data_IF_721913305193
#
_entry.id   IF_721913305193
#
_cell.length_a   1.000
_cell.length_b   1.000
_cell.length_c   1.000
_cell.angle_alpha   90.00
_cell.angle_beta   90.00
_cell.angle_gamma   90.00
#
_symmetry.space_group_name_H-M   'P 1'
#
loop_
_entity.id
_entity.type
_entity.pdbx_description
1 polymer ?
#
# COMPACT_ATOMS: atom_id res chain seq x y z
N UNK A 1 31.23 -64.45 -0.32
CA UNK A 1 30.12 -64.51 -1.32
C UNK A 1 29.26 -63.80 -1.08
N UNK A 2 29.51 -62.69 -2.25
CA UNK A 2 28.20 -61.29 -2.13
C UNK A 2 26.95 -61.58 -2.73
N UNK A 3 26.12 -60.47 -2.53
CA UNK A 3 24.72 -60.65 -3.19
C UNK A 3 24.47 -59.25 -2.86
N UNK A 4 24.43 -58.35 -4.37
CA UNK A 4 23.80 -57.26 -4.78
C UNK A 4 22.44 -56.91 -4.53
N UNK A 5 21.92 -55.84 -4.44
CA UNK A 5 22.10 -54.42 -5.46
C UNK A 5 20.95 -53.52 -5.03
N UNK A 6 20.52 -52.83 -4.84
CA UNK A 6 19.52 -51.48 -5.21
C UNK A 6 19.75 -50.13 -5.56
N UNK A 7 20.29 -49.76 -6.40
CA UNK A 7 20.55 -48.49 -6.89
C UNK A 7 19.49 -47.36 -6.83
N UNK A 8 18.46 -46.75 -5.76
CA UNK A 8 17.51 -45.99 -6.07
C UNK A 8 18.04 -45.06 -7.06
N UNK A 9 16.94 -44.39 -8.04
CA UNK A 9 17.33 -43.52 -8.66
C UNK A 9 17.95 -41.68 -8.39
N UNK A 10 18.92 -41.37 -8.36
CA UNK A 10 19.64 -40.36 -7.57
C UNK A 10 19.36 -39.27 -8.56
N UNK A 11 18.68 -38.05 -7.75
CA UNK A 11 17.90 -36.56 -8.01
C UNK A 11 19.15 -36.11 -9.10
N UNK A 12 20.27 -36.48 -9.29
CA UNK A 12 21.01 -35.78 -10.48
C UNK A 12 20.56 -36.30 -12.34
N UNK A 13 19.54 -37.28 -12.40
CA UNK A 13 19.23 -38.26 -13.28
C UNK A 13 17.99 -37.20 -14.23
N UNK A 14 17.46 -36.22 -13.83
CA UNK A 14 16.15 -35.52 -14.23
C UNK A 14 16.68 -33.84 -14.72
N UNK A 15 18.09 -33.57 -15.04
CA UNK A 15 18.17 -32.68 -15.72
C UNK A 15 18.70 -32.78 -16.80
N UNK A 16 18.94 -33.78 -17.54
CA UNK A 16 19.30 -34.04 -18.98
C UNK A 16 18.50 -34.55 -19.96
N UNK A 17 17.59 -33.69 -20.40
CA UNK A 17 16.73 -33.81 -21.25
C UNK A 17 16.23 -32.31 -21.43
N UNK A 18 16.83 -31.02 -22.18
CA UNK A 18 16.82 -30.31 -23.05
C UNK A 18 17.71 -30.61 -24.42
N UNK A 19 16.33 -30.61 -25.53
CA UNK A 19 17.02 -30.73 -26.94
C UNK A 19 17.47 -29.73 -27.07
N UNK A 20 18.76 -29.46 -27.51
CA UNK A 20 19.40 -28.01 -28.11
C UNK A 20 19.20 -27.91 -29.62
N UNK A 21 18.47 -27.10 -30.22
CA UNK A 21 17.99 -27.00 -31.66
C UNK A 21 18.12 -25.50 -31.71
N UNK A 22 18.82 -25.07 -32.19
CA UNK A 22 18.98 -23.71 -33.82
C UNK A 22 19.01 -22.67 -32.84
N UNK A 23 20.46 -21.62 -33.24
CA UNK A 23 20.89 -20.68 -33.54
C UNK A 23 20.00 -19.75 -33.98
N UNK A 24 19.29 -18.54 -32.94
CA UNK A 24 18.78 -17.75 -33.81
C UNK A 24 18.42 -16.54 -32.87
N UNK A 25 19.22 -15.23 -32.69
CA UNK A 25 18.78 -13.56 -32.57
C UNK A 25 17.96 -13.74 -31.39
N UNK A 26 18.62 -12.40 -30.61
CA UNK A 26 18.47 -11.54 -29.63
C UNK A 26 16.94 -11.10 -29.41
N UNK A 27 16.60 -11.72 -28.78
CA UNK A 27 15.11 -10.34 -27.80
C UNK A 27 15.31 -10.69 -26.03
N UNK A 28 14.98 -9.70 -25.30
CA UNK A 28 15.21 -9.35 -24.03
C UNK A 28 14.32 -10.51 -23.84
N UNK A 29 15.35 -11.33 -22.53
CA UNK A 29 14.59 -11.73 -21.15
C UNK A 29 14.34 -10.96 -20.39
N UNK A 30 12.91 -10.13 -19.83
CA UNK A 30 12.86 -10.16 -19.06
C UNK A 30 13.09 -11.22 -18.20
N UNK A 31 13.50 -11.24 -16.65
CA UNK A 31 13.34 -12.00 -15.75
C UNK A 31 11.89 -12.03 -15.68
N UNK A 32 11.23 -12.56 -15.91
CA UNK A 32 9.78 -13.19 -15.80
C UNK A 32 10.38 -14.01 -13.98
N UNK A 33 9.56 -13.47 -13.35
CA UNK A 33 8.74 -14.53 -11.73
C UNK A 33 8.08 -15.26 -12.28
N UNK A 34 8.67 -16.85 -12.79
CA UNK A 34 7.75 -17.30 -12.83
C UNK A 34 7.50 -18.32 -11.22
N UNK A 35 6.11 -17.28 -10.97
CA UNK A 35 5.28 -18.12 -9.78
C UNK A 35 5.05 -19.40 -9.71
N UNK A 36 5.92 -20.20 -9.35
CA UNK A 36 5.94 -21.66 -9.23
C UNK A 36 4.92 -22.29 -8.10
N UNK A 37 3.62 -21.68 -8.44
CA UNK A 37 2.05 -22.57 -7.91
C UNK A 37 3.15 -24.01 -7.17
N UNK A 38 3.32 -24.25 -6.13
CA UNK A 38 3.62 -25.81 -5.67
C UNK A 38 2.21 -25.66 -5.19
N UNK A 39 1.90 -26.91 -4.92
CA UNK A 39 0.60 -27.73 -4.37
C UNK A 39 0.56 -27.08 -2.97
N UNK A 40 -0.26 -25.97 -2.79
CA UNK A 40 -0.84 -25.17 -2.04
C UNK A 40 -1.49 -25.84 -0.50
N UNK A 41 -0.12 -26.05 0.58
CA UNK A 41 -0.72 -27.10 1.79
C UNK A 41 -2.33 -26.23 1.94
N UNK A 42 -2.80 -27.10 2.68
CA UNK A 42 -4.77 -26.78 3.04
C UNK A 42 -4.44 -25.50 3.68
N UNK A 43 -5.25 -24.66 3.38
CA UNK A 43 -4.98 -23.18 3.91
C UNK A 43 -5.14 -22.91 4.87
N UNK A 44 -4.38 -22.92 5.96
CA UNK A 44 -4.77 -21.95 7.57
C UNK A 44 -5.41 -21.39 7.42
N UNK A 45 -6.59 -21.13 7.73
CA UNK A 45 -7.62 -19.99 7.67
C UNK A 45 -7.37 -19.30 8.37
N UNK A 46 -6.87 -17.67 7.89
CA UNK A 46 -6.19 -16.55 8.33
C UNK A 46 -6.87 -16.21 10.12
N UNK A 47 -6.25 -16.21 11.25
CA UNK A 47 -6.27 -16.02 12.50
C UNK A 47 -7.09 -14.48 12.58
N UNK A 48 -7.51 -14.59 13.97
CA UNK A 48 -8.82 -13.23 13.87
C UNK A 48 -7.15 -11.98 14.13
N UNK A 49 -6.04 -12.10 14.29
CA UNK A 49 -5.11 -11.42 14.43
C UNK A 49 -4.24 -10.46 12.88
N UNK A 50 -4.71 -11.72 11.93
CA UNK A 50 -4.42 -11.52 10.36
C UNK A 50 -5.52 -11.19 10.11
N UNK A 51 -6.35 -11.35 10.61
CA UNK A 51 -8.04 -10.63 9.94
C UNK A 51 -7.93 -8.99 10.01
N UNK A 52 -7.89 -8.63 11.65
CA UNK A 52 -7.87 -7.50 12.18
C UNK A 52 -6.35 -6.63 11.27
N UNK A 53 -5.36 -7.11 10.74
CA UNK A 53 -4.00 -6.42 10.78
C UNK A 53 -4.25 -5.99 9.42
N UNK A 54 -5.45 -7.59 8.04
CA UNK A 54 -5.08 -6.85 7.10
C UNK A 54 -6.12 -5.67 7.25
N UNK A 55 -7.58 -5.33 7.99
CA UNK A 55 -8.39 -4.98 7.94
C UNK A 55 -7.86 -3.09 7.91
N UNK A 56 -7.06 -3.22 9.22
CA UNK A 56 -6.03 -1.65 9.51
C UNK A 56 -5.43 -1.60 8.24
N UNK A 57 -4.40 -2.20 7.96
CA UNK A 57 -4.12 -1.85 6.59
C UNK A 57 -5.09 -1.60 5.50
N UNK A 58 -5.74 -1.99 5.18
CA UNK A 58 -6.51 -1.22 4.18
C UNK A 58 -7.55 -0.51 4.38
N UNK A 59 -7.65 -0.09 5.82
CA UNK A 59 -8.34 1.13 6.16
C UNK A 59 -7.21 2.14 5.60
N UNK A 60 -5.31 1.99 6.62
CA UNK A 60 -4.38 2.75 6.01
C UNK A 60 -4.09 3.35 4.32
N UNK A 61 -4.29 2.73 3.55
CA UNK A 61 -3.99 2.53 2.35
C UNK A 61 -5.25 3.54 1.97
N UNK A 62 -6.91 3.44 2.26
CA UNK A 62 -7.47 4.08 2.24
C UNK A 62 -7.43 5.58 2.48
N UNK A 63 -7.13 6.13 3.81
CA UNK A 63 -6.89 7.18 3.92
C UNK A 63 -5.80 8.16 3.46
N UNK A 64 -4.39 6.97 2.94
CA UNK A 64 -3.53 7.76 2.39
C UNK A 64 -4.12 8.18 0.64
N UNK A 65 -4.74 7.25 0.24
CA UNK A 65 -5.47 7.45 -0.93
C UNK A 65 -6.23 9.00 -0.78
N UNK A 66 -6.96 9.18 0.19
CA UNK A 66 -7.87 10.60 0.53
C UNK A 66 -7.01 11.64 0.58
N UNK A 67 -5.85 11.31 1.44
CA UNK A 67 -4.63 12.20 1.38
C UNK A 67 -3.81 12.39 0.10
N UNK A 68 -3.71 11.83 -0.88
CA UNK A 68 -3.04 12.36 -2.00
C UNK A 68 -4.01 12.57 -3.34
N UNK A 69 -4.79 12.51 -2.97
CA UNK A 69 -6.68 12.83 -3.15
C UNK A 69 -6.38 14.18 -3.62
N UNK A 70 -6.75 14.84 -2.19
CA UNK A 70 -6.56 16.70 -1.67
C UNK A 70 -5.12 17.09 -2.59
N UNK A 71 -3.86 16.39 -1.90
CA UNK A 71 -2.94 16.99 -2.03
C UNK A 71 -2.75 17.17 -3.95
N UNK A 72 -2.94 16.03 -4.60
CA UNK A 72 -3.22 16.42 -6.07
C UNK A 72 -3.97 17.65 -6.54
N UNK A 73 -5.48 17.38 -5.84
CA UNK A 73 -6.57 19.16 -6.28
C UNK A 73 -5.96 20.11 -5.45
N UNK A 74 -5.04 20.10 -4.69
CA UNK A 74 -4.60 21.43 -3.97
C UNK A 74 -3.19 21.87 -4.88
N UNK A 75 -2.35 21.09 -5.45
CA UNK A 75 -1.34 21.26 -6.06
C UNK A 75 -1.47 20.67 -7.85
N UNK A 76 -1.82 21.38 -8.94
CA UNK A 76 -1.42 20.70 -9.99
C UNK A 76 -0.60 20.63 -10.58
N UNK A 77 0.54 21.47 -9.92
CA UNK A 77 2.30 21.19 -10.18
C UNK A 77 2.72 20.18 -10.01
N UNK A 78 2.43 19.35 -8.92
CA UNK A 78 2.56 18.23 -8.34
C UNK A 78 2.33 16.90 -8.73
N UNK A 79 1.12 17.34 -9.85
CA UNK A 79 -0.36 15.92 -9.69
C UNK A 79 0.23 14.65 -10.45
N UNK A 80 1.57 14.89 -11.68
CA UNK A 80 1.90 14.30 -11.86
C UNK A 80 2.25 12.79 -11.45
N UNK A 81 2.95 13.28 -10.66
CA UNK A 81 4.05 12.87 -9.82
C UNK A 81 3.36 11.89 -8.54
N UNK A 82 2.52 12.89 -7.99
CA UNK A 82 1.64 12.51 -6.85
C UNK A 82 0.48 11.28 -7.80
N UNK A 83 0.15 11.13 -9.10
CA UNK A 83 -0.33 10.08 -9.80
C UNK A 83 -0.16 9.50 -9.56
N UNK A 84 1.17 8.67 -9.57
CA UNK A 84 1.95 7.50 -9.47
C UNK A 84 2.31 6.83 -8.55
N UNK A 85 2.28 7.44 -7.26
CA UNK A 85 2.40 6.80 -5.77
C UNK A 85 1.28 6.70 -5.48
N UNK A 86 -0.13 7.60 -5.93
CA UNK A 86 -1.57 7.45 -5.51
C UNK A 86 -1.73 6.02 -5.67
N UNK A 87 -1.35 5.60 -7.29
CA UNK A 87 -1.63 4.30 -7.98
C UNK A 87 -1.13 3.04 -7.53
N UNK A 88 0.34 3.33 -7.02
CA UNK A 88 0.55 2.01 -6.20
C UNK A 88 -0.44 1.54 -4.82
N UNK A 89 -0.81 3.14 -3.66
CA UNK A 89 -1.99 2.59 -2.82
C UNK A 89 -3.39 1.89 -3.29
N UNK A 90 -3.45 2.75 -4.43
CA UNK A 90 -4.79 2.16 -4.92
C UNK A 90 -4.47 0.50 -5.42
N UNK A 91 -3.25 0.10 -5.98
CA UNK A 91 -2.48 -1.51 -5.93
C UNK A 91 -2.07 -2.02 -4.37
N UNK A 92 -1.91 -1.24 -3.83
CA UNK A 92 -1.98 -2.39 -2.16
C UNK A 92 -3.28 -2.66 -1.63
N UNK A 93 -4.32 -1.50 -1.75
CA UNK A 93 -5.82 -1.68 -1.64
C UNK A 93 -6.87 -3.11 -1.88
N UNK A 94 -6.21 -3.05 -3.29
CA UNK A 94 -6.85 -3.97 -4.09
C UNK A 94 -6.12 -5.54 -3.56
N UNK A 95 -5.14 -5.42 -3.69
CA UNK A 95 -4.26 -6.74 -3.16
C UNK A 95 -4.45 -7.17 -1.98
N UNK A 96 -5.00 -6.26 -0.84
CA UNK A 96 -5.50 -6.44 0.69
C UNK A 96 -6.73 -6.85 0.36
N UNK A 97 -7.59 -5.95 -0.65
CA UNK A 97 -9.38 -6.77 -0.61
C UNK A 97 -9.20 -8.04 -1.27
N UNK A 98 -7.97 -8.58 -2.43
CA UNK A 98 -7.97 -9.69 -2.88
C UNK A 98 -7.66 -10.94 -2.20
N UNK A 99 -7.39 -10.47 -0.73
CA UNK A 99 -7.22 -11.70 0.54
C UNK A 99 -8.82 -12.30 0.61
N UNK A 100 -9.72 -11.62 0.38
CA UNK A 100 -11.09 -12.10 0.87
C UNK A 100 -11.34 -12.32 2.38
N UNK A 101 -10.64 -11.50 3.32
CA UNK A 101 -10.58 -11.12 4.73
C UNK A 101 -11.56 -10.45 5.26
N UNK A 102 -12.49 -11.21 6.10
CA UNK A 102 -13.78 -10.27 6.34
C UNK A 102 -13.36 -8.67 6.76
N UNK A 103 -14.03 -7.98 6.61
CA UNK A 103 -13.78 -6.07 6.76
C UNK A 103 -12.97 -5.46 5.96
N UNK A 104 -12.53 -6.29 4.55
CA UNK A 104 -11.42 -5.49 4.24
C UNK A 104 -12.09 -5.46 2.50
N UNK A 105 -12.07 -4.11 1.98
CA UNK A 105 -12.70 -3.80 0.82
C UNK A 105 -14.37 -3.73 0.86
N UNK A 106 -14.42 -4.19 1.91
CA UNK A 106 -16.24 -3.65 2.24
C UNK A 106 -16.17 -2.18 2.54
N UNK A 107 -16.74 -1.54 1.68
CA UNK A 107 -17.42 -0.05 1.42
C UNK A 107 -18.19 -0.25 2.28
N UNK A 108 -18.18 0.57 3.87
CA UNK A 108 -18.80 0.47 4.62
C UNK A 108 -20.36 1.10 4.12
N UNK A 109 -21.30 0.72 4.15
CA UNK A 109 -22.68 0.89 3.70
C UNK A 109 -23.22 1.61 4.70
N UNK A 110 -22.99 3.14 5.30
CA UNK A 110 -23.18 3.96 6.76
C UNK A 110 -24.84 4.47 5.90
N UNK A 111 -25.73 2.92 6.00
CA UNK A 111 -27.14 4.13 6.37
C UNK A 111 -27.21 5.41 7.31
N UNK A 112 -27.81 6.33 6.63
CA UNK A 112 -27.79 7.55 7.75
C UNK A 112 -28.65 7.30 8.66
N UNK A 113 -28.74 7.03 9.95
CA UNK A 113 -29.85 7.00 10.63
C UNK A 113 -30.25 8.47 10.69
N UNK A 114 -31.21 8.90 10.29
CA UNK A 114 -32.07 10.54 10.73
C UNK A 114 -32.41 10.12 12.14
N UNK A 115 -31.97 10.28 13.05
CA UNK A 115 -32.49 10.88 14.25
C UNK A 115 -32.98 11.96 14.80
N UNK A 116 -34.15 12.48 14.42
CA UNK A 116 -35.06 13.77 14.78
C UNK A 116 -34.39 14.78 15.72
N UNK A 117 -34.27 16.20 15.96
CA UNK A 117 -33.68 16.86 17.45
C UNK A 117 -35.24 16.95 18.14
N UNK A 118 -34.92 17.32 19.74
CA UNK A 118 -35.73 18.79 19.88
C UNK A 118 -34.07 20.26 20.25
N UNK A 119 -34.84 21.00 20.36
CA UNK A 119 -33.65 22.33 20.50
C UNK A 119 -34.45 23.12 21.67
N UNK A 120 -33.85 23.73 22.14
CA UNK A 120 -33.71 24.78 22.65
C UNK A 120 -33.07 26.14 23.19
N UNK A 121 -33.21 26.94 22.68
CA UNK A 121 -32.44 28.67 22.89
C UNK A 121 -32.18 29.14 24.47
N UNK A 122 -30.77 29.66 23.56
CA UNK A 122 -30.63 31.00 24.01
C UNK A 122 -29.03 31.06 24.43
N UNK A 123 -28.36 32.69 23.38
CA UNK A 123 -28.03 33.83 24.15
C UNK A 123 -26.59 34.01 24.61
N UNK A 124 -25.63 34.13 23.70
CA UNK A 124 -24.66 34.86 24.44
C UNK A 124 -23.58 35.48 23.16
N UNK A 125 -23.69 36.42 23.01
CA UNK A 125 -23.12 37.69 22.22
C UNK A 125 -21.51 38.16 22.59
N UNK A 126 -20.25 37.70 21.74
CA UNK A 126 -19.33 38.88 21.71
C UNK A 126 -18.13 38.11 20.90
N UNK A 127 -18.27 37.75 20.11
CA UNK A 127 -17.27 39.16 19.48
C UNK A 127 -15.75 38.93 19.18
N UNK A 128 -15.44 37.89 17.72
CA UNK A 128 -14.14 38.29 17.16
C UNK A 128 -14.67 38.52 15.54
N UNK A 129 -14.31 38.80 15.03
CA UNK A 129 -14.29 39.91 14.01
C UNK A 129 -14.49 38.84 12.57
N UNK A 130 -14.96 39.25 11.85
CA UNK A 130 -14.70 38.84 10.72
C UNK A 130 -13.00 39.20 10.00
N UNK A 131 -12.91 37.78 9.31
CA UNK A 131 -11.98 37.68 8.72
C UNK A 131 -12.39 36.41 7.27
N UNK A 132 -12.90 36.66 6.44
CA UNK A 132 -13.01 35.87 5.06
C UNK A 132 -11.68 36.02 4.45
N UNK A 133 -11.09 35.38 4.10
CA UNK A 133 -11.54 35.12 3.08
C UNK A 133 -10.98 33.38 2.56
N UNK A 134 -12.21 33.06 1.45
CA UNK A 134 -12.11 32.10 0.35
C UNK A 134 -11.07 32.63 -0.29
N UNK A 135 -9.42 32.51 0.00
CA UNK A 135 -8.28 32.30 -0.34
C UNK A 135 -7.77 31.02 -0.83
N UNK A 136 -8.28 30.82 -2.30
CA UNK A 136 -7.80 29.73 -3.35
C UNK A 136 -6.52 29.30 -2.68
N UNK A 137 -6.17 28.31 -2.25
CA UNK A 137 -4.59 28.32 -1.54
C UNK A 137 -3.78 28.03 -2.75
N UNK A 138 -2.86 29.50 -3.06
CA UNK A 138 -2.36 29.37 -3.80
C UNK A 138 -1.29 28.23 -4.02
N UNK A 139 -1.46 27.81 -5.13
CA UNK A 139 -0.19 26.58 -5.14
C UNK A 139 1.71 27.08 -5.62
N UNK A 140 1.88 27.46 -4.33
CA UNK A 140 3.25 28.13 -3.86
C UNK A 140 4.38 27.12 -3.72
N UNK A 141 5.65 26.74 -4.10
CA UNK A 141 6.80 26.00 -3.98
C UNK A 141 6.98 26.76 -1.75
N UNK A 142 6.04 27.06 -1.21
CA UNK A 142 5.90 26.97 0.19
C UNK A 142 4.57 26.29 0.76
N UNK A 143 4.01 26.04 -0.28
CA UNK A 143 2.32 25.46 0.37
C UNK A 143 2.72 24.06 -0.60
N UNK A 144 3.12 23.71 -1.33
CA UNK A 144 4.09 22.44 -1.92
C UNK A 144 4.80 21.40 -1.05
N UNK A 145 5.97 22.68 -0.88
CA UNK A 145 6.76 22.02 0.56
C UNK A 145 6.22 21.39 1.29
N UNK A 146 5.36 21.82 2.23
CA UNK A 146 4.52 21.88 3.41
C UNK A 146 3.74 20.58 3.05
N UNK A 147 2.82 20.71 2.10
CA UNK A 147 2.20 18.99 1.71
C UNK A 147 3.21 18.26 1.61
N UNK A 148 4.02 18.10 0.55
CA UNK A 148 5.43 16.91 0.52
C UNK A 148 6.05 16.58 1.86
N UNK A 149 6.00 17.28 2.84
CA UNK A 149 6.33 17.23 4.11
C UNK A 149 5.36 16.37 4.71
N UNK A 150 4.76 16.76 4.44
CA UNK A 150 3.13 16.35 5.50
C UNK A 150 2.82 14.69 4.80
N UNK A 151 2.78 14.11 3.63
CA UNK A 151 2.74 13.55 2.92
C UNK A 151 3.73 12.41 3.11
N UNK A 152 4.93 12.48 3.08
CA UNK A 152 6.52 11.69 3.76
C UNK A 152 6.17 11.45 4.98
N UNK A 153 5.75 12.66 6.34
CA UNK A 153 5.20 12.00 7.88
C UNK A 153 4.02 11.31 7.55
N UNK A 154 2.78 11.05 6.68
CA UNK A 154 1.96 10.05 6.58
C UNK A 154 2.49 8.95 5.95
N UNK A 155 3.61 8.65 4.93
CA UNK A 155 4.16 7.29 4.30
C UNK A 155 5.08 6.80 5.66
N UNK A 156 5.54 7.51 6.13
CA UNK A 156 6.57 7.18 7.38
C UNK A 156 5.92 6.21 8.79
N UNK A 157 4.40 6.89 8.51
CA UNK A 157 3.58 6.58 10.05
C UNK A 157 3.40 4.86 9.59
N UNK A 158 2.91 5.08 8.09
CA UNK A 158 2.29 3.83 7.34
C UNK A 158 3.07 2.95 7.36
N UNK A 159 4.38 3.12 7.09
CA UNK A 159 5.27 1.94 7.29
C UNK A 159 6.21 1.62 8.60
N UNK A 160 5.99 2.62 9.20
CA UNK A 160 5.68 2.06 10.97
C UNK A 160 4.79 0.81 11.47
N UNK A 161 3.64 1.58 11.07
CA UNK A 161 2.47 0.33 11.29
C UNK A 161 2.61 -0.97 11.04
N UNK A 162 3.09 -1.02 9.37
CA UNK A 162 3.42 -2.46 8.81
C UNK A 162 4.32 -3.11 9.36
N UNK A 163 5.44 -2.44 10.16
CA UNK A 163 6.57 -2.94 10.46
C UNK A 163 5.48 -3.37 11.59
N UNK A 164 5.54 -2.87 12.34
CA UNK A 164 4.75 -2.99 13.72
C UNK A 164 4.10 -4.52 13.79
N UNK A 165 2.44 -4.50 12.51
CA UNK A 165 1.97 -5.10 11.93
C UNK A 165 2.74 -6.80 11.48
N UNK A 166 4.27 -6.81 11.26
CA UNK A 166 4.95 -7.87 11.33
C UNK A 166 5.25 -8.43 11.98
N UNK A 167 5.31 -8.06 13.52
CA UNK A 167 5.50 -8.64 14.42
C UNK A 167 4.22 -9.40 15.52
N UNK A 168 3.44 -9.00 14.58
CA UNK A 168 1.83 -9.66 15.12
C UNK A 168 1.07 -10.83 14.03
N UNK A 169 1.16 -10.49 13.14
CA UNK A 169 0.53 -10.79 12.06
C UNK A 169 0.89 -12.97 12.17
N UNK A 170 0.11 -13.55 11.60
CA UNK A 170 1.14 -14.82 11.57
C UNK A 170 1.95 -14.66 10.32
N UNK A 171 2.20 -16.29 9.77
CA UNK A 171 2.96 -16.56 8.92
C UNK A 171 2.77 -16.22 7.49
N UNK A 172 1.41 -16.13 7.49
CA UNK A 172 0.59 -16.12 5.94
C UNK A 172 0.94 -14.70 5.85
N UNK A 173 0.41 -13.35 6.39
CA UNK A 173 0.44 -11.91 6.41
C UNK A 173 1.80 -11.27 6.30
N UNK A 174 2.26 -12.04 7.42
CA UNK A 174 3.46 -10.99 7.97
C UNK A 174 4.69 -10.92 7.06
N UNK A 175 4.51 -11.78 5.55
CA UNK A 175 5.15 -11.29 4.46
C UNK A 175 4.49 -10.12 3.15
N UNK A 176 3.49 -9.62 3.45
CA UNK A 176 2.48 -8.87 2.72
C UNK A 176 2.86 -7.58 4.02
N UNK A 177 2.58 -7.94 4.80
CA UNK A 177 3.00 -6.51 5.98
C UNK A 177 4.39 -6.04 5.64
N UNK A 178 5.18 -6.49 5.56
CA UNK A 178 6.84 -6.23 5.27
C UNK A 178 7.11 -5.67 3.89
N UNK A 179 6.32 -6.46 2.88
CA UNK A 179 6.12 -5.53 1.54
C UNK A 179 5.61 -4.45 1.49
N UNK A 180 4.10 -4.24 1.95
CA UNK A 180 3.92 -2.76 2.49
C UNK A 180 4.83 -1.67 3.55
N UNK A 181 5.45 -2.47 4.38
CA UNK A 181 6.27 -1.34 4.85
C UNK A 181 7.81 -0.95 4.17
N UNK A 182 7.89 -1.89 3.04
CA UNK A 182 9.23 -1.29 2.67
C UNK A 182 8.79 -0.43 1.48
N UNK A 183 7.53 -0.66 0.48
CA UNK A 183 6.53 0.27 -0.47
C UNK A 183 6.88 2.06 0.28
N UNK A 184 5.81 1.53 1.44
CA UNK A 184 5.99 3.11 2.16
C UNK A 184 6.80 3.57 2.36
N UNK A 185 8.15 3.19 2.96
CA UNK A 185 9.52 3.64 2.83
C UNK A 185 10.18 4.30 2.53
N UNK A 186 10.12 3.72 0.60
CA UNK A 186 10.47 3.99 -0.62
C UNK A 186 9.49 5.26 -0.71
N UNK A 187 8.06 5.37 -0.66
CA UNK A 187 7.25 6.33 -1.21
C UNK A 187 7.52 7.67 -0.34
N UNK A 188 8.19 7.77 0.66
CA UNK A 188 8.41 8.88 2.25
C UNK A 188 9.96 9.08 1.34
N UNK A 189 10.56 8.32 1.03
CA UNK A 189 11.87 9.01 0.16
C UNK A 189 11.75 9.59 -1.37
N UNK A 190 11.01 8.86 -1.82
CA UNK A 190 10.70 9.54 -3.07
C UNK A 190 9.75 10.92 -2.98
N UNK A 191 8.67 11.04 -2.03
CA UNK A 191 8.25 12.45 -2.21
C UNK A 191 9.28 13.42 -0.91
N UNK A 192 10.01 13.27 -0.66
CA UNK A 192 11.41 13.98 0.54
C UNK A 192 12.27 14.57 -0.53
N UNK A 193 12.57 13.55 -1.57
CA UNK A 193 13.55 13.79 -2.60
C UNK A 193 12.57 15.21 -3.62
N UNK A 194 11.48 14.75 -3.71
CA UNK A 194 10.43 16.12 -4.52
C UNK A 194 10.17 17.36 -3.71
N UNK A 195 10.59 17.24 -2.34
CA UNK A 195 10.23 18.10 -1.51
C UNK A 195 11.25 19.13 -1.69
N UNK A 196 13.03 18.13 -1.91
CA UNK A 196 13.93 18.96 -1.91
C UNK A 196 14.41 19.40 -3.54
N UNK A 197 13.68 19.20 -4.21
CA UNK A 197 13.82 19.74 -5.40
C UNK A 197 12.55 20.75 -6.25
N UNK A 198 11.52 20.52 -5.24
CA UNK A 198 10.58 22.34 -5.06
C UNK A 198 11.62 23.58 -4.47
N UNK A 199 12.11 22.63 -3.47
CA UNK A 199 13.31 24.31 -2.51
C UNK A 199 14.18 24.82 -2.56
N UNK A 200 14.24 23.65 -3.79
CA UNK A 200 15.57 24.51 -5.16
C UNK A 200 14.92 25.62 -5.93
N UNK A 201 14.13 25.66 -6.49
CA UNK A 201 13.23 26.30 -7.49
C UNK A 201 13.31 27.69 -6.76
#
# INVERSE_FOLDING_TARGET
>A
MPTAAGTGPSRRAVLAAVPVAGVGAFFLAGAGCTSSSGPTAPGRTAGPADIAAAAAAYEREAELLASYDAAISRHPGLAEMLRVVRAHHADHARDLAALGLPGVGATATTTPTAGSAPGTTASGSAGASADEPGGSVTDTPETQTATLTALAGLERAAAATHRAGCLSAGSGLAPLMASLCAAESAHAELVETAQAAVARR
#
